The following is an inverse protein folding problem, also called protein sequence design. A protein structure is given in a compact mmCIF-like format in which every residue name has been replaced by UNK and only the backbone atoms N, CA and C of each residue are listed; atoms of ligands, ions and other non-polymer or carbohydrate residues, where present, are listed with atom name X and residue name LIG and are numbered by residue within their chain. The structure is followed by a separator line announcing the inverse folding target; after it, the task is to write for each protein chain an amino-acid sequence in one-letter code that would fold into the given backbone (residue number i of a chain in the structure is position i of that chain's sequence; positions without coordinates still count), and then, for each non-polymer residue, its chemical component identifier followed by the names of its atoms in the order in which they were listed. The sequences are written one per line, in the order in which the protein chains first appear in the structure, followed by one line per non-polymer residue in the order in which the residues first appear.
data_IF_633685677942
#
_entry.id   IF_633685677942
#
_cell.length_a   1.000
_cell.length_b   1.000
_cell.length_c   1.000
_cell.angle_alpha   90.00
_cell.angle_beta   90.00
_cell.angle_gamma   90.00
#
_symmetry.space_group_name_H-M   'P 1'
#
loop_
_entity.id
_entity.type
_entity.pdbx_description
1 polymer ?
#
# COMPACT_ATOMS: atom_id res chain seq x y z
N UNK A 1 3.61 9.27 -12.52
CA UNK A 1 3.14 8.97 -10.60
C UNK A 1 3.85 9.45 -9.63
N UNK A 2 3.95 10.10 -8.75
CA UNK A 2 4.34 9.84 -7.30
C UNK A 2 2.48 9.80 -6.35
N UNK A 3 2.67 9.22 -5.51
CA UNK A 3 2.14 9.01 -4.26
C UNK A 3 2.88 8.82 -3.24
N UNK A 4 1.93 9.57 -2.24
CA UNK A 4 2.37 9.65 -0.70
C UNK A 4 1.43 8.85 0.41
N UNK A 5 1.82 8.20 1.25
CA UNK A 5 0.57 7.26 2.24
C UNK A 5 1.41 7.38 3.48
N UNK A 6 1.13 7.04 4.83
CA UNK A 6 1.24 6.87 6.31
C UNK A 6 0.58 5.54 6.14
N UNK A 7 1.57 4.07 6.39
CA UNK A 7 0.99 2.90 6.22
C UNK A 7 1.30 2.30 7.92
N UNK A 8 0.89 1.16 8.12
CA UNK A 8 0.96 0.56 9.16
C UNK A 8 2.23 -0.64 8.79
N UNK A 9 3.31 -0.75 9.63
CA UNK A 9 4.43 -1.89 9.17
C UNK A 9 4.06 -2.77 8.70
N UNK A 10 3.34 -3.65 8.85
CA UNK A 10 2.59 -4.80 8.48
C UNK A 10 2.04 -4.81 7.26
N UNK A 11 1.39 -4.00 6.97
CA UNK A 11 0.58 -3.09 5.51
C UNK A 11 1.60 -3.05 4.83
N UNK A 12 2.51 -2.36 4.89
CA UNK A 12 4.28 -2.14 4.14
C UNK A 12 4.96 -3.00 3.85
N UNK A 13 4.83 -4.55 4.74
CA UNK A 13 5.06 -5.50 3.85
C UNK A 13 4.92 -6.43 3.27
N UNK A 14 3.30 -6.35 3.29
CA UNK A 14 2.58 -7.32 2.03
C UNK A 14 2.75 -6.16 0.86
N UNK A 15 2.53 -5.27 0.72
CA UNK A 15 2.87 -4.34 -0.32
C UNK A 15 3.93 -4.51 -1.30
N UNK A 16 5.13 -4.25 0.00
CA UNK A 16 6.19 -5.10 -0.61
C UNK A 16 6.25 -6.28 -1.23
N UNK A 17 5.71 -7.22 -0.58
CA UNK A 17 5.85 -8.78 -1.34
C UNK A 17 5.08 -8.68 -2.57
N UNK A 18 3.83 -8.49 -2.42
CA UNK A 18 2.96 -8.31 -3.55
C UNK A 18 3.76 -7.52 -4.35
N UNK A 19 4.21 -6.61 -4.81
CA UNK A 19 4.75 -5.42 -6.10
C UNK A 19 6.06 -6.42 -6.66
N UNK A 20 6.94 -7.46 -5.72
CA UNK A 20 7.77 -8.02 -5.78
C UNK A 20 7.35 -9.37 -6.90
N UNK A 21 6.47 -10.25 -5.68
CA UNK A 21 5.91 -11.71 -6.90
C UNK A 21 4.75 -11.33 -7.51
N UNK A 22 4.06 -10.17 -8.17
CA UNK A 22 3.59 -10.07 -9.28
C UNK A 22 3.95 -8.93 -10.11
N UNK A 23 5.82 -8.84 -10.18
CA UNK A 23 6.49 -7.72 -10.52
C UNK A 23 6.45 -6.60 -11.12
N UNK A 24 5.18 -5.85 -10.35
CA UNK A 24 4.53 -4.40 -10.41
C UNK A 24 5.31 -3.55 -10.82
N UNK A 25 5.05 -2.56 -12.05
CA UNK A 25 6.12 -1.48 -12.10
C UNK A 25 5.71 -0.16 -11.02
N UNK A 26 6.09 -0.54 -9.55
CA UNK A 26 5.73 0.43 -8.45
C UNK A 26 7.24 0.09 -7.56
N UNK A 27 7.90 1.66 -7.51
CA UNK A 27 9.09 2.01 -6.49
C UNK A 27 9.02 1.97 -5.21
N UNK A 28 9.12 1.57 -4.42
CA UNK A 28 8.68 1.74 -2.81
C UNK A 28 9.73 2.25 -2.06
N UNK A 29 9.23 3.97 -1.74
CA UNK A 29 10.86 4.61 -1.03
C UNK A 29 10.41 4.83 0.56
N UNK A 30 10.86 4.07 1.22
CA UNK A 30 10.29 4.25 2.88
C UNK A 30 11.19 5.46 3.28
N UNK A 31 10.38 6.19 4.47
CA UNK A 31 10.83 7.09 4.71
C UNK A 31 10.35 7.42 6.30
N UNK A 32 10.37 8.37 7.25
CA UNK A 32 9.93 7.88 8.27
C UNK A 32 9.32 7.39 9.10
N UNK A 33 9.30 6.67 10.41
CA UNK A 33 8.66 6.06 11.16
C UNK A 33 7.71 7.28 11.97
N UNK A 34 6.70 8.04 12.10
CA UNK A 34 5.70 8.85 12.93
C UNK A 34 4.48 8.14 13.34
N UNK A 35 4.53 7.92 14.56
CA UNK A 35 3.98 7.73 15.39
C UNK A 35 3.37 6.25 15.37
N UNK A 36 4.42 5.34 15.07
CA UNK A 36 4.12 3.75 14.60
C UNK A 36 3.76 3.52 13.08
N UNK A 37 3.46 4.83 12.11
CA UNK A 37 3.17 4.87 10.77
C UNK A 37 4.41 4.86 10.12
N UNK A 38 4.46 4.56 8.85
CA UNK A 38 5.54 4.66 7.69
C UNK A 38 5.33 5.56 6.82
N UNK A 39 5.90 6.76 6.24
CA UNK A 39 5.84 7.71 5.89
C UNK A 39 6.69 6.84 4.21
N UNK A 40 5.66 6.25 3.46
CA UNK A 40 6.02 5.55 2.28
C UNK A 40 5.62 7.01 1.05
N UNK A 41 7.30 6.71 0.32
CA UNK A 41 6.33 7.32 -1.35
C UNK A 41 6.42 6.24 -2.55
N UNK A 42 5.63 6.01 -3.24
CA UNK A 42 4.86 5.03 -4.22
C UNK A 42 5.61 5.94 -5.67
N UNK A 43 6.40 5.18 -6.20
CA UNK A 43 6.47 6.17 -7.58
C UNK A 43 6.19 4.77 -8.61
N UNK A 44 5.60 5.25 -9.53
CA UNK A 44 4.82 4.38 -10.83
C UNK A 44 4.70 4.94 -12.39
N UNK A 45 4.64 4.87 -12.96
CA UNK A 45 4.45 4.87 -14.61
C UNK A 45 2.86 5.42 -14.61
N UNK A 46 2.47 6.34 -15.40
CA UNK A 46 0.97 7.00 -15.68
C UNK A 46 0.18 5.77 -16.08
N UNK A 47 0.24 5.20 -16.85
CA UNK A 47 0.19 3.80 -17.39
C UNK A 47 -0.73 3.04 -16.21
N UNK A 48 0.59 2.66 -14.95
CA UNK A 48 -0.58 1.87 -13.75
C UNK A 48 -1.00 3.16 -13.17
N UNK A 49 -1.23 4.35 -13.00
CA UNK A 49 -2.14 4.76 -12.14
C UNK A 49 -3.70 4.33 -11.68
N UNK A 50 -4.34 4.02 -12.66
CA UNK A 50 -5.83 3.46 -12.70
C UNK A 50 -5.80 2.16 -12.12
N UNK A 51 -4.85 1.40 -12.01
CA UNK A 51 -4.62 -0.36 -11.33
C UNK A 51 -4.19 0.39 -9.29
N UNK A 52 -3.65 1.53 -9.54
CA UNK A 52 -2.73 1.54 -8.50
C UNK A 52 -4.04 1.33 -6.92
N UNK A 53 -4.74 2.56 -7.04
CA UNK A 53 -5.73 2.12 -6.34
C UNK A 53 -6.56 0.68 -5.70
N UNK A 54 -6.89 0.98 -6.68
CA UNK A 54 -7.34 -1.13 -6.35
C UNK A 54 -6.57 -2.13 -6.30
N UNK A 55 -5.32 -1.73 -6.54
CA UNK A 55 -4.79 -2.93 -5.75
C UNK A 55 -4.34 -2.32 -4.36
N UNK A 56 -4.35 -1.29 -4.15
CA UNK A 56 -4.20 -0.75 -2.34
C UNK A 56 -5.01 -1.37 -1.78
N UNK A 57 -6.21 -0.91 -2.14
CA UNK A 57 -7.97 -1.46 -1.44
C UNK A 57 -7.65 -2.96 -1.49
N UNK A 58 -7.87 -3.57 -2.20
CA UNK A 58 -7.21 -5.02 -2.36
C UNK A 58 -6.44 -5.52 -1.31
N UNK A 59 -5.07 -5.27 -0.84
CA UNK A 59 -4.15 -5.60 -0.23
C UNK A 59 -4.55 -5.25 1.20
N UNK A 60 -4.86 -4.45 1.13
CA UNK A 60 -5.47 -3.54 2.76
C UNK A 60 -7.36 -4.82 3.33
N UNK A 61 -7.94 -4.86 2.26
CA UNK A 61 -8.62 -5.75 2.18
C UNK A 61 -8.08 -7.33 2.72
N UNK A 62 -7.65 -7.98 1.85
CA UNK A 62 -6.67 -8.96 2.30
C UNK A 62 -5.84 -9.29 3.89
N UNK A 63 -5.29 -7.72 3.62
CA UNK A 63 -4.69 -7.86 5.22
C UNK A 63 -5.50 -7.95 6.45
N UNK A 64 -6.57 -6.99 6.14
CA UNK A 64 -7.29 -6.88 7.92
C UNK A 64 -8.95 -6.93 7.48
N UNK A 65 -9.10 -7.82 6.10
CA UNK A 65 -10.16 -8.55 6.68
C UNK A 65 -11.40 -7.25 6.39
N UNK A 66 -12.46 -7.83 6.23
CA UNK A 66 -14.05 -7.16 6.67
C UNK A 66 -14.50 -6.96 8.29
N UNK A 67 -13.26 -7.48 9.32
CA UNK A 67 -13.43 -7.44 10.35
C UNK A 67 -12.88 -6.68 11.36
N UNK A 68 -11.66 -6.04 10.74
CA UNK A 68 -10.81 -5.00 11.25
C UNK A 68 -10.78 -3.46 10.96
N UNK A 69 -11.74 -3.36 10.03
CA UNK A 69 -12.13 -2.24 9.47
C UNK A 69 -13.37 -1.55 10.03
N UNK A 70 -14.00 -1.68 10.76
CA UNK A 70 -15.26 -0.77 11.26
C UNK A 70 -16.17 -1.48 11.28
N UNK A 71 -17.35 -2.44 12.05
CA UNK A 71 -18.94 -2.10 12.25
C UNK A 71 -19.41 -1.71 10.67
N UNK A 72 -20.06 -2.76 10.23
CA UNK A 72 -21.38 -2.09 9.54
C UNK A 72 -22.39 -2.34 10.89
N UNK A 73 -22.98 -0.40 11.02
CA UNK A 73 -23.56 0.18 11.44
C UNK A 73 -24.75 0.86 10.98
#
# INVERSE_FOLDING_TARGET
MKTRRLLNPKLLSIIVEKVHEENLPVEINEGENKDGLIDVLFVYPDSFHPAFDPLMDNIFNETFGPLEGGVEL
#
